data_IF_969566274789
#
_entry.id   IF_969566274789
#
_cell.length_a   1.000
_cell.length_b   1.000
_cell.length_c   1.000
_cell.angle_alpha   90.00
_cell.angle_beta   90.00
_cell.angle_gamma   90.00
#
_symmetry.space_group_name_H-M   'P 1'
#
loop_
_entity.id
_entity.type
_entity.pdbx_description
1 polymer ?
#
# COMPACT_ATOMS: atom_id res chain seq x y z
N UNK A 1 -0.94 -16.35 -8.60
CA UNK A 1 -0.94 -16.81 -9.90
C UNK A 1 -0.53 -15.84 -11.07
N UNK A 2 -1.30 -14.83 -11.45
CA UNK A 2 -1.37 -13.65 -12.17
C UNK A 2 0.48 -13.28 -12.49
N UNK A 3 0.75 -13.00 -11.29
CA UNK A 3 2.05 -12.10 -11.31
C UNK A 3 3.03 -13.51 -11.39
N UNK A 4 3.18 -14.11 -11.41
CA UNK A 4 4.29 -15.71 -11.30
C UNK A 4 3.90 -15.81 -12.89
N UNK A 5 3.12 -16.11 -13.42
CA UNK A 5 2.96 -16.27 -14.89
C UNK A 5 3.12 -15.51 -15.24
N UNK A 6 3.47 -13.64 -15.28
CA UNK A 6 3.57 -12.80 -16.22
C UNK A 6 5.86 -12.98 -15.45
N UNK A 7 5.89 -13.35 -14.56
CA UNK A 7 7.49 -13.32 -13.84
C UNK A 7 8.15 -13.82 -15.30
N UNK A 8 7.27 -15.22 -15.10
CA UNK A 8 8.19 -16.39 -16.29
C UNK A 8 8.38 -15.81 -17.31
N UNK A 9 7.40 -15.83 -17.60
CA UNK A 9 7.06 -15.20 -19.22
C UNK A 9 8.03 -14.18 -19.76
N UNK A 10 8.24 -13.46 -18.92
CA UNK A 10 9.46 -12.13 -19.28
C UNK A 10 10.59 -12.68 -18.33
N UNK A 11 10.76 -13.70 -17.98
CA UNK A 11 11.71 -13.66 -16.80
C UNK A 11 12.32 -12.98 -16.59
N UNK A 12 11.50 -12.39 -15.25
CA UNK A 12 11.69 -11.13 -14.42
C UNK A 12 11.83 -11.77 -13.42
N UNK A 13 13.04 -11.92 -13.04
CA UNK A 13 12.98 -12.39 -11.21
C UNK A 13 12.36 -11.60 -9.97
N UNK A 14 12.29 -12.47 -9.17
CA UNK A 14 10.71 -11.49 -8.06
C UNK A 14 12.04 -10.22 -7.38
N UNK A 15 13.12 -10.16 -7.36
CA UNK A 15 13.72 -9.19 -7.13
C UNK A 15 13.84 -7.72 -8.02
N UNK A 16 13.18 -8.34 -8.93
CA UNK A 16 12.96 -7.09 -10.15
C UNK A 16 11.69 -6.43 -10.28
N UNK A 17 10.63 -6.69 -9.21
CA UNK A 17 9.56 -7.04 -9.40
C UNK A 17 9.33 -6.21 -7.70
N UNK A 18 8.30 -5.25 -8.36
CA UNK A 18 7.51 -3.89 -7.06
C UNK A 18 6.05 -3.72 -7.24
N UNK A 19 5.76 -4.58 -5.67
CA UNK A 19 3.67 -4.52 -6.10
C UNK A 19 3.72 -3.56 -4.78
N UNK A 20 2.75 -2.94 -5.51
CA UNK A 20 1.87 -1.75 -4.62
C UNK A 20 0.62 -2.30 -3.78
N UNK A 21 0.25 -1.99 -2.81
CA UNK A 21 -0.58 -2.96 -2.17
C UNK A 21 -1.39 -1.78 -1.06
N UNK A 22 -2.68 -2.03 -0.28
CA UNK A 22 -3.31 -1.53 0.57
C UNK A 22 -2.67 -1.99 1.72
N UNK A 23 -2.37 -1.36 2.90
CA UNK A 23 -1.41 -1.51 4.21
C UNK A 23 -2.48 -1.19 5.17
N UNK A 24 -3.15 -1.87 6.22
CA UNK A 24 -3.93 -1.41 7.47
C UNK A 24 -3.25 -1.40 8.27
N UNK A 25 -1.77 -1.43 8.39
CA UNK A 25 -1.04 -1.16 9.59
C UNK A 25 -0.31 0.17 9.59
N UNK A 26 -0.88 0.50 8.02
CA UNK A 26 -0.17 2.25 8.42
C UNK A 26 -1.46 3.42 8.15
N UNK A 27 -1.09 4.13 8.98
CA UNK A 27 -1.96 5.46 8.94
C UNK A 27 -2.23 6.05 7.55
N UNK A 28 -3.87 6.03 7.48
CA UNK A 28 -3.92 6.92 5.90
C UNK A 28 -2.73 7.91 5.02
N UNK A 29 -2.72 7.69 4.53
CA UNK A 29 -1.37 8.43 3.21
C UNK A 29 -0.20 8.38 3.90
N UNK A 30 0.20 7.63 4.68
CA UNK A 30 1.70 7.24 4.76
C UNK A 30 1.74 5.69 3.88
N UNK A 31 3.58 5.83 3.32
CA UNK A 31 3.91 5.37 2.50
C UNK A 31 5.14 4.64 3.06
N UNK A 32 5.46 3.16 3.18
CA UNK A 32 6.47 2.74 2.73
C UNK A 32 7.12 1.76 2.05
N UNK A 33 8.16 1.43 1.63
CA UNK A 33 9.04 0.55 1.34
C UNK A 33 9.45 -0.53 1.61
N UNK A 34 9.20 -1.50 1.31
CA UNK A 34 9.97 -2.80 1.99
C UNK A 34 10.33 -3.76 0.84
N UNK A 35 11.18 -4.19 0.97
CA UNK A 35 11.44 -5.87 0.11
C UNK A 35 11.61 -7.12 1.33
N UNK A 36 10.46 -8.14 0.84
CA UNK A 36 10.29 -9.15 1.30
C UNK A 36 9.74 -8.94 2.65
N UNK A 37 9.36 -9.76 3.47
CA UNK A 37 8.62 -10.05 4.65
C UNK A 37 6.93 -11.09 4.08
N UNK A 38 6.34 -10.93 5.46
CA UNK A 38 5.48 -11.78 5.61
C UNK A 38 4.50 -11.18 4.76
N UNK A 39 2.78 -11.61 4.32
CA UNK A 39 1.81 -11.38 3.67
C UNK A 39 0.95 -10.00 4.69
N UNK A 40 1.50 -10.21 6.17
CA UNK A 40 0.38 -9.41 6.79
C UNK A 40 -1.29 -9.66 6.82
N UNK A 41 -1.98 -10.88 6.34
CA UNK A 41 -3.23 -10.86 6.41
C UNK A 41 -3.58 -10.82 4.83
N UNK A 42 -3.23 -9.62 4.30
CA UNK A 42 -3.63 -9.56 3.02
C UNK A 42 -3.13 -10.62 1.52
N UNK A 43 -4.72 -11.12 1.24
CA UNK A 43 -4.69 -12.24 0.69
C UNK A 43 -3.93 -12.51 -0.77
N UNK A 44 -3.75 -11.22 -1.48
CA UNK A 44 -3.24 -11.10 -2.60
C UNK A 44 -1.56 -10.99 -3.10
N UNK A 45 -0.51 -10.51 -1.83
CA UNK A 45 0.32 -10.74 -1.63
C UNK A 45 0.89 -12.51 -0.42
N UNK A 46 -0.36 -12.90 0.17
CA UNK A 46 -0.56 -14.27 0.21
C UNK A 46 -0.48 -15.30 -0.69
N UNK A 47 -1.41 -14.86 -2.12
CA UNK A 47 -1.06 -15.72 -2.88
C UNK A 47 -0.10 -15.38 -3.79
N UNK A 48 0.43 -14.09 -4.05
CA UNK A 48 2.11 -14.10 -4.88
C UNK A 48 2.95 -14.67 -4.25
N UNK A 49 3.06 -14.99 -2.93
CA UNK A 49 3.97 -15.13 -2.30
C UNK A 49 4.52 -16.49 -2.11
N UNK A 50 3.51 -17.43 -2.16
CA UNK A 50 2.91 -18.39 -2.70
C UNK A 50 3.25 -19.11 -3.90
N UNK A 51 3.77 -18.10 -4.97
CA UNK A 51 3.49 -18.68 -6.47
C UNK A 51 5.16 -18.42 -6.58
N UNK A 52 5.34 -17.37 -6.51
CA UNK A 52 7.16 -16.61 -6.74
C UNK A 52 7.99 -16.28 -5.68
N UNK A 53 7.71 -16.77 -3.97
CA UNK A 53 8.74 -16.31 -2.99
C UNK A 53 7.98 -14.86 -2.60
N UNK A 54 9.00 -14.56 -1.38
CA UNK A 54 8.48 -13.11 -1.10
C UNK A 54 9.59 -12.36 -1.22
N UNK A 55 10.50 -12.08 -2.18
CA UNK A 55 12.02 -11.41 -2.46
C UNK A 55 11.66 -10.79 -3.50
N UNK A 56 10.07 -9.55 -3.64
CA UNK A 56 10.16 -8.73 -4.42
C UNK A 56 9.39 -7.63 -3.18
N UNK A 57 10.27 -6.70 -3.52
CA UNK A 57 9.85 -5.14 -3.73
C UNK A 57 7.93 -4.78 -3.19
N UNK A 58 8.03 -4.44 -2.07
CA UNK A 58 6.50 -3.91 -1.51
C UNK A 58 6.54 -2.48 -1.26
N UNK A 59 5.75 -1.42 -2.13
CA UNK A 59 5.39 -0.31 -1.82
C UNK A 59 4.02 -0.38 -1.24
N UNK A 60 3.86 -0.31 0.22
CA UNK A 60 3.17 -0.37 0.91
C UNK A 60 2.04 1.11 1.39
N UNK A 61 0.87 0.92 0.96
CA UNK A 61 -0.18 2.46 0.47
C UNK A 61 -1.29 1.90 1.63
N UNK A 62 -0.53 2.82 3.22
CA UNK A 62 -1.97 3.01 4.14
C UNK A 62 -2.95 3.51 4.02
N UNK A 63 -4.03 2.65 4.69
CA UNK A 63 -5.56 2.68 4.25
C UNK A 63 -5.78 3.05 5.68
N UNK A 64 -5.28 2.68 6.77
CA UNK A 64 -5.59 2.69 8.26
C UNK A 64 -6.35 1.14 8.32
N UNK A 65 -6.40 1.44 9.81
CA UNK A 65 -7.04 0.25 9.92
C UNK A 65 -8.56 0.27 10.59
N UNK A 66 -10.46 0.02 10.86
CA UNK A 66 -11.23 -0.40 10.96
C UNK A 66 -11.33 -0.27 12.62
N UNK A 67 -9.94 -0.51 13.18
CA UNK A 67 -10.24 -0.73 14.71
C UNK A 67 -10.34 -2.24 14.88
N UNK A 68 -11.52 -2.70 14.56
CA UNK A 68 -12.04 -4.09 14.55
C UNK A 68 -11.76 -5.21 13.35
N UNK A 69 -11.40 -6.19 13.50
CA UNK A 69 -11.13 -7.15 12.77
C UNK A 69 -12.22 -7.86 11.98
N UNK A 70 -13.69 -7.54 12.14
CA UNK A 70 -14.74 -8.36 11.85
C UNK A 70 -15.46 -7.15 10.70
N UNK A 71 -14.70 -5.58 10.86
CA UNK A 71 -14.78 -4.97 9.89
C UNK A 71 -13.90 -4.60 8.61
N UNK A 72 -12.42 -5.76 8.70
CA UNK A 72 -11.83 -5.20 7.82
C UNK A 72 -12.33 -5.87 6.25
N UNK A 73 -12.94 -6.89 6.12
CA UNK A 73 -13.42 -6.70 5.05
C UNK A 73 -14.53 -6.10 4.21
N UNK A 74 -15.13 -4.98 4.82
CA UNK A 74 -15.75 -4.20 4.55
C UNK A 74 -15.09 -3.17 4.33
N UNK A 75 -13.89 -2.41 4.89
CA UNK A 75 -13.00 -1.51 4.65
C UNK A 75 -12.11 -1.60 3.80
N UNK A 76 -11.92 -2.58 3.38
CA UNK A 76 -10.87 -3.14 2.25
C UNK A 76 -11.59 -2.63 0.67
N UNK A 77 -13.17 -2.95 1.25
CA UNK A 77 -13.43 -3.36 -0.37
C UNK A 77 -14.32 -1.98 -0.40
N UNK A 78 -14.66 -0.94 0.57
CA UNK A 78 -15.14 0.03 0.64
C UNK A 78 -14.65 1.27 -0.60
N UNK A 79 -15.33 2.39 -0.83
CA UNK A 79 -15.06 3.27 -1.35
C UNK A 79 -14.22 4.10 -0.46
N UNK A 80 -13.23 5.28 -0.69
CA UNK A 80 -12.62 6.23 -0.28
C UNK A 80 -14.07 7.37 0.02
N UNK A 81 -13.85 7.55 1.47
CA UNK A 81 -14.52 8.74 1.08
C UNK A 81 -14.50 9.87 1.04
N UNK A 82 -15.24 10.65 0.62
CA UNK A 82 -15.20 12.48 -0.04
C UNK A 82 -13.78 13.00 0.67
N UNK A 83 -14.16 13.62 1.76
CA UNK A 83 -12.66 13.41 2.74
C UNK A 83 -11.35 13.24 2.41
N UNK A 84 -11.13 12.19 1.76
CA UNK A 84 -9.85 11.28 1.73
C UNK A 84 -9.29 11.25 0.42
N UNK A 85 -10.57 12.23 -0.64
CA UNK A 85 -9.82 12.19 -2.24
C UNK A 85 -8.68 13.30 -2.29
N UNK A 86 -8.86 14.25 -1.00
CA UNK A 86 -7.66 15.08 -1.38
C UNK A 86 -6.03 14.62 -1.32
N UNK A 87 -6.09 13.73 0.09
CA UNK A 87 -4.82 13.24 -0.28
C UNK A 87 -4.47 12.04 -0.48
N UNK A 88 -5.47 11.41 -0.70
CA UNK A 88 -5.75 10.08 -1.89
C UNK A 88 -5.33 10.57 -3.23
N UNK A 89 -5.10 11.81 -3.80
CA UNK A 89 -4.87 12.37 -5.17
C UNK A 89 -3.33 12.48 -4.88
N UNK A 90 -3.30 13.24 -4.22
CA UNK A 90 -1.58 13.75 -3.26
C UNK A 90 -0.90 12.35 -3.64
N UNK A 91 -1.23 11.36 -2.53
CA UNK A 91 -0.60 10.08 -2.58
C UNK A 91 -0.24 9.41 -4.42
N UNK A 92 -1.37 9.10 -5.25
CA UNK A 92 -1.22 8.81 -6.62
C UNK A 92 -0.25 9.51 -7.09
N UNK A 93 -0.56 10.96 -7.16
CA UNK A 93 0.20 11.83 -7.86
C UNK A 93 1.49 11.82 -7.17
N UNK A 94 1.81 11.88 -6.18
CA UNK A 94 3.59 11.64 -5.32
C UNK A 94 4.17 10.09 -5.94
N UNK A 95 3.47 9.18 -5.84
CA UNK A 95 3.75 8.14 -6.22
C UNK A 95 4.34 7.62 -7.71
N UNK A 96 3.13 8.28 -8.60
CA UNK A 96 3.39 8.24 -9.70
C UNK A 96 4.78 8.79 -10.56
N UNK A 97 4.92 10.57 -9.84
CA UNK A 97 5.65 11.46 -10.27
C UNK A 97 7.12 11.14 -9.86
N UNK A 98 7.38 10.31 -8.94
CA UNK A 98 8.72 9.78 -7.98
C UNK A 98 8.85 8.53 -8.39
N UNK A 99 8.09 7.75 -8.83
CA UNK A 99 8.70 6.19 -9.21
C UNK A 99 10.12 6.01 -9.54
N UNK A 100 10.63 7.14 -10.93
CA UNK A 100 11.96 6.68 -11.54
C UNK A 100 12.59 6.40 -10.45
N UNK A 101 13.18 7.48 -8.63
CA UNK A 101 13.63 6.99 -7.84
C UNK A 101 13.57 5.66 -7.29
N UNK A 102 12.43 4.78 -7.36
CA UNK A 102 12.38 3.66 -6.76
C UNK A 102 12.54 2.66 -8.08
N UNK A 103 12.77 2.53 -9.14
CA UNK A 103 13.67 1.89 -10.11
C UNK A 103 14.94 2.43 -10.46
N UNK A 104 15.27 3.42 -9.81
CA UNK A 104 16.83 3.68 -9.49
C UNK A 104 17.46 2.98 -8.16
N UNK A 105 16.52 2.08 -7.46
CA UNK A 105 17.00 1.63 -6.09
C UNK A 105 16.95 2.78 -5.16
N UNK A 106 16.92 4.25 -5.29
CA UNK A 106 16.58 4.97 -4.13
C UNK A 106 15.72 5.16 -3.43
N UNK A 107 15.02 4.28 -2.65
CA UNK A 107 14.30 3.79 -2.29
C UNK A 107 13.95 4.78 -0.71
N UNK A 108 15.11 5.16 -0.37
CA UNK A 108 14.88 6.16 1.24
C UNK A 108 14.39 7.45 0.68
N UNK A 109 14.92 7.93 -0.85
CA UNK A 109 14.79 9.20 -1.65
C UNK A 109 13.20 9.05 -2.07
N UNK A 110 12.96 7.90 -2.61
CA UNK A 110 11.59 7.90 -2.90
C UNK A 110 10.33 7.86 -1.85
N UNK A 111 10.83 7.22 -0.89
CA UNK A 111 10.09 7.21 0.97
C UNK A 111 10.07 9.28 0.94
N UNK A 112 11.08 9.78 1.06
CA UNK A 112 11.08 11.49 1.32
C UNK A 112 10.10 11.76 0.63
N UNK A 113 10.34 11.94 -0.60
CA UNK A 113 9.95 12.87 -1.78
C UNK A 113 8.41 12.66 -1.95
N UNK A 114 8.13 11.67 -2.06
CA UNK A 114 6.06 10.81 -1.58
C UNK A 114 5.89 11.31 -0.07
N UNK A 115 6.00 11.37 0.74
CA UNK A 115 5.95 12.02 2.23
C UNK A 115 5.98 12.94 2.02
N UNK A 116 6.72 13.99 1.21
CA UNK A 116 6.97 15.40 1.40
C UNK A 116 5.84 16.39 0.54
N UNK A 117 5.48 15.34 -0.42
CA UNK A 117 4.34 15.80 -1.63
C UNK A 117 2.77 15.37 -0.86
N UNK A 118 2.58 14.95 0.13
CA UNK A 118 1.34 14.05 0.62
C UNK A 118 0.85 15.00 1.48
N UNK A 119 -0.13 15.58 1.38
CA UNK A 119 -1.18 16.21 3.28
C UNK A 119 -1.28 15.05 3.40
N UNK A 120 -1.26 15.27 5.07
CA UNK A 120 -2.34 14.46 5.93
C UNK A 120 -3.69 14.59 5.95
N UNK A 121 -4.12 13.30 6.16
CA UNK A 121 -5.40 13.31 6.41
C UNK A 121 -5.73 14.44 7.56
N UNK A 122 -6.75 14.99 7.30
CA UNK A 122 -7.64 15.66 8.17
C UNK A 122 -8.11 14.51 9.18
N UNK A 123 -7.97 14.96 10.73
CA UNK A 123 -8.14 13.75 11.60
C UNK A 123 -10.17 13.34 11.88
N UNK A 124 -10.05 11.80 11.65
CA UNK A 124 -11.64 11.89 11.66
C UNK A 124 -12.16 12.22 12.89
N UNK A 125 -13.18 12.93 12.72
CA UNK A 125 -13.90 13.13 14.37
C UNK A 125 -14.21 11.22 14.71
N UNK A 126 -14.35 11.83 15.81
CA UNK A 126 -14.62 10.70 17.05
C UNK A 126 -15.96 9.97 16.86
N UNK A 127 -15.78 8.77 16.91
CA UNK A 127 -17.05 8.22 16.79
C UNK A 127 -17.85 8.50 17.42
N UNK A 128 -19.44 8.98 17.35
CA UNK A 128 -20.61 9.55 18.31
C UNK A 128 -20.71 8.24 18.97
N UNK A 129 -20.47 8.35 20.45
CA UNK A 129 -20.94 7.13 21.28
C UNK A 129 -22.21 6.37 20.62
N UNK A 130 -22.41 5.04 20.72
CA UNK A 130 -23.68 4.71 20.11
C UNK A 130 -24.53 5.15 21.71
N UNK A 131 -25.85 5.55 20.76
CA UNK A 131 -26.72 5.90 21.95
C UNK A 131 -27.15 4.24 22.88
N UNK A 132 -27.49 4.55 24.11
CA UNK A 132 -27.85 3.62 25.02
C UNK A 132 -28.95 3.10 24.67
#
# INVERSE_FOLDING_TARGET
RSVAEAARFHKIEPGRIVVFHDELDLAPSKMRVKTGGGHAGHNGLRDITRHMGADFVRVRLGIGHPGDKARVHGWVLGDFARAEQDWLRDLTDAVAVHLPLLLAGRESDYMSKVAGAVRPPKPLKPAKPAKP
#
